data_IF_430645082842
#
_entry.id   IF_430645082842
#
_cell.length_a   1.000
_cell.length_b   1.000
_cell.length_c   1.000
_cell.angle_alpha   90.00
_cell.angle_beta   90.00
_cell.angle_gamma   90.00
#
_symmetry.space_group_name_H-M   'P 1'
#
loop_
_entity.id
_entity.type
_entity.pdbx_description
1 polymer ?
#
# COMPACT_ATOMS: atom_id res chain seq x y z
N UNK A 1 -25.70 -17.39 -26.71
CA UNK A 1 -24.94 -15.86 -27.37
C UNK A 1 -24.18 -15.31 -25.52
N UNK A 2 -23.18 -15.24 -25.65
CA UNK A 2 -22.17 -15.15 -24.75
C UNK A 2 -21.97 -13.08 -25.37
N UNK A 3 -22.79 -12.29 -24.14
CA UNK A 3 -22.79 -11.02 -24.07
C UNK A 3 -21.44 -10.69 -23.55
N UNK A 4 -20.35 -10.15 -24.13
CA UNK A 4 -18.93 -9.86 -23.53
C UNK A 4 -19.06 -8.41 -22.86
N UNK A 5 -18.99 -8.65 -21.39
CA UNK A 5 -19.20 -7.60 -20.38
C UNK A 5 -17.75 -7.10 -20.12
N UNK A 6 -17.95 -5.43 -20.50
CA UNK A 6 -16.97 -3.87 -20.80
C UNK A 6 -17.19 -3.80 -19.56
N UNK A 7 -15.87 -3.80 -18.51
CA UNK A 7 -15.70 -3.20 -16.94
C UNK A 7 -14.79 -2.33 -16.99
N UNK A 8 -15.48 -1.16 -16.94
CA UNK A 8 -14.55 0.19 -16.75
C UNK A 8 -13.98 0.49 -15.03
N UNK A 9 -13.13 0.81 -15.46
CA UNK A 9 -12.44 1.03 -13.65
C UNK A 9 -11.72 2.28 -13.88
N UNK A 10 -12.49 3.21 -12.66
CA UNK A 10 -12.53 5.18 -12.96
C UNK A 10 -10.96 4.78 -11.65
N UNK A 11 -10.48 5.87 -11.90
CA UNK A 11 -9.09 6.45 -11.29
C UNK A 11 -9.27 8.06 -11.06
N UNK A 12 -8.78 8.39 -9.72
CA UNK A 12 -8.77 9.72 -9.09
C UNK A 12 -7.21 10.25 -8.56
N UNK A 13 -6.95 11.30 -8.54
CA UNK A 13 -5.74 11.74 -8.01
C UNK A 13 -5.93 12.88 -7.49
N UNK A 14 -4.97 12.83 -6.11
CA UNK A 14 -4.99 14.26 -5.20
C UNK A 14 -3.87 15.38 -6.21
N UNK A 15 -3.55 16.34 -5.34
CA UNK A 15 -3.31 17.42 -5.89
C UNK A 15 -1.88 17.20 -6.42
N UNK A 16 -0.80 16.48 -5.26
CA UNK A 16 0.32 15.88 -5.60
C UNK A 16 0.78 14.48 -6.12
N UNK A 17 -0.54 14.85 -7.49
CA UNK A 17 -0.19 13.53 -8.54
C UNK A 17 -0.39 12.05 -8.10
N UNK A 18 -0.97 12.07 -6.81
CA UNK A 18 -1.04 10.44 -6.22
C UNK A 18 -2.39 9.90 -6.27
N UNK A 19 -2.49 8.51 -6.54
CA UNK A 19 -3.55 7.73 -6.36
C UNK A 19 -4.50 7.98 -5.12
N UNK A 20 -5.59 8.69 -5.46
CA UNK A 20 -6.31 8.39 -4.60
C UNK A 20 -7.56 7.30 -4.33
N UNK A 21 -8.19 6.73 -5.89
CA UNK A 21 -8.85 6.00 -5.85
C UNK A 21 -8.77 5.25 -7.17
N UNK A 22 -8.73 3.78 -7.01
CA UNK A 22 -9.16 2.66 -8.22
C UNK A 22 -10.44 1.93 -7.76
N UNK A 23 -11.10 2.50 -8.68
CA UNK A 23 -13.19 1.70 -8.73
C UNK A 23 -13.18 1.92 -6.89
N UNK A 24 -13.07 1.20 -6.21
CA UNK A 24 -13.63 0.84 -4.70
C UNK A 24 -12.69 1.16 -4.10
N UNK A 25 -11.43 0.86 -4.24
CA UNK A 25 -10.35 1.14 -3.53
C UNK A 25 -9.91 2.51 -3.42
N UNK A 26 -9.77 2.71 -2.27
CA UNK A 26 -8.69 3.96 -1.40
C UNK A 26 -7.66 3.73 -1.10
N UNK A 27 -6.60 4.76 -1.69
CA UNK A 27 -5.56 5.15 -0.97
C UNK A 27 -4.97 6.79 -0.15
N UNK A 28 -4.32 6.09 0.43
CA UNK A 28 -3.89 7.40 1.51
C UNK A 28 -2.01 7.13 1.65
N UNK A 29 -1.84 8.42 1.99
CA UNK A 29 -0.34 8.84 1.90
C UNK A 29 0.51 9.58 3.01
N UNK A 30 1.42 9.59 3.55
CA UNK A 30 2.15 10.45 4.40
C UNK A 30 2.49 11.54 3.95
N UNK A 31 3.02 12.30 4.50
CA UNK A 31 3.27 13.81 4.44
C UNK A 31 4.96 13.51 3.40
N UNK A 32 5.66 12.08 3.50
CA UNK A 32 7.00 12.20 3.32
C UNK A 32 6.38 11.19 1.79
N UNK A 33 5.23 11.29 0.93
CA UNK A 33 4.40 10.63 0.25
C UNK A 33 4.89 9.11 -0.01
N UNK A 34 5.26 8.74 0.78
CA UNK A 34 4.80 7.03 1.81
C UNK A 34 3.60 6.56 1.48
N UNK A 35 2.71 5.37 0.50
CA UNK A 35 1.64 5.01 0.61
C UNK A 35 1.57 4.53 2.09
N UNK A 36 0.70 4.88 2.69
CA UNK A 36 0.07 4.63 4.17
C UNK A 36 -1.23 3.53 4.00
N UNK A 37 -1.78 3.21 3.24
CA UNK A 37 -2.71 2.63 2.84
C UNK A 37 -3.06 2.21 1.30
N UNK A 38 -3.42 1.16 1.28
CA UNK A 38 -4.43 0.52 -0.47
C UNK A 38 -5.71 -0.02 -0.42
N UNK A 39 -5.92 -0.44 -1.07
CA UNK A 39 -7.37 -1.11 -1.30
C UNK A 39 -7.27 -2.62 -0.11
N UNK A 40 -6.04 -3.06 -0.11
CA UNK A 40 -6.09 -4.22 0.52
C UNK A 40 -5.18 -4.24 2.17
N UNK A 41 -4.42 -3.30 1.97
CA UNK A 41 -3.61 -3.24 3.01
C UNK A 41 -3.01 -1.52 3.77
N UNK A 42 -2.84 -1.40 5.20
CA UNK A 42 -1.84 -0.45 5.85
C UNK A 42 -0.28 -0.40 5.75
N UNK A 43 0.24 -0.02 5.28
CA UNK A 43 2.14 0.40 5.35
C UNK A 43 2.11 1.22 6.16
N UNK A 44 3.41 0.61 6.69
CA UNK A 44 4.19 1.47 8.04
C UNK A 44 5.21 1.94 7.74
N UNK A 45 5.61 2.95 7.56
CA UNK A 45 7.00 3.59 7.53
C UNK A 45 8.22 3.67 8.21
N UNK A 46 9.33 3.70 8.37
CA UNK A 46 9.71 4.21 9.66
C UNK A 46 10.73 5.54 8.91
N UNK A 47 11.49 6.78 9.53
CA UNK A 47 11.96 7.85 9.29
C UNK A 47 12.79 7.74 7.98
N UNK A 48 13.27 6.57 8.04
CA UNK A 48 14.18 6.40 6.70
C UNK A 48 13.25 6.06 5.31
N UNK A 49 11.27 6.36 5.28
CA UNK A 49 11.07 6.03 4.75
C UNK A 49 11.06 4.24 3.97
N UNK A 50 11.58 3.32 4.77
CA UNK A 50 11.60 2.37 4.92
C UNK A 50 10.54 2.05 4.99
N UNK A 51 9.34 0.61 4.23
CA UNK A 51 8.22 -0.28 4.56
C UNK A 51 8.79 -0.81 5.65
N UNK A 52 8.47 -1.16 6.66
CA UNK A 52 8.91 -1.91 8.12
C UNK A 52 7.85 -2.75 8.32
N UNK A 53 6.46 -2.36 8.26
CA UNK A 53 5.28 -3.41 8.47
C UNK A 53 3.92 -3.22 7.06
N UNK A 54 3.32 -4.29 7.27
CA UNK A 54 2.00 -4.49 6.37
C UNK A 54 1.16 -5.00 7.20
N UNK A 55 0.07 -4.25 7.56
CA UNK A 55 -1.09 -5.22 8.33
C UNK A 55 -2.10 -5.07 7.42
N UNK A 56 -3.37 -6.04 7.51
CA UNK A 56 -4.35 -6.32 6.94
C UNK A 56 -5.27 -4.51 7.45
N UNK A 57 -6.24 -4.12 6.51
CA UNK A 57 -7.37 -3.13 7.24
C UNK A 57 -7.93 -3.58 8.48
N UNK A 58 -8.30 -4.59 8.81
CA UNK A 58 -8.33 -4.96 10.55
C UNK A 58 -7.12 -4.98 11.18
N UNK A 59 -6.02 -4.23 10.86
CA UNK A 59 -4.91 -3.59 11.56
C UNK A 59 -4.22 -5.09 12.31
N UNK A 60 -4.31 -6.49 11.36
CA UNK A 60 -3.53 -7.61 11.91
C UNK A 60 -2.16 -7.50 11.14
N UNK A 61 -1.07 -8.12 11.83
CA UNK A 61 0.02 -7.91 11.26
C UNK A 61 -0.20 -8.81 10.10
N UNK A 62 0.13 -8.54 8.99
CA UNK A 62 0.59 -9.37 7.59
C UNK A 62 2.11 -9.96 7.17
N UNK A 63 2.83 -8.96 7.07
CA UNK A 63 4.09 -8.92 7.46
C UNK A 63 5.08 -7.73 8.12
N UNK A 64 6.33 -7.89 8.16
CA UNK A 64 7.01 -7.52 9.00
C UNK A 64 8.73 -7.72 8.05
N UNK A 65 9.58 -6.16 7.90
CA UNK A 65 10.63 -5.78 7.11
C UNK A 65 11.75 -5.81 8.46
N UNK A 66 12.50 -6.17 7.86
CA UNK A 66 14.00 -5.15 8.60
C UNK A 66 15.34 -4.84 7.26
N UNK A 67 16.06 -4.05 7.97
CA UNK A 67 17.11 -3.48 7.16
C UNK A 67 18.42 -3.74 7.35
N UNK A 68 19.07 -3.49 6.67
CA UNK A 68 20.94 -2.86 7.13
C UNK A 68 20.87 -1.67 7.00
N UNK A 69 22.04 -1.02 7.37
CA UNK A 69 22.14 0.03 7.27
C UNK A 69 22.59 1.22 5.80
N UNK A 70 22.32 0.40 4.91
CA UNK A 70 22.44 0.89 3.15
C UNK A 70 21.62 0.96 2.65
N UNK A 71 20.21 0.88 3.87
CA UNK A 71 18.82 0.59 3.49
C UNK A 71 18.14 -0.87 2.54
N UNK A 72 19.16 -1.80 2.65
CA UNK A 72 19.13 -3.04 2.58
C UNK A 72 18.21 -3.94 3.09
N UNK A 73 17.39 -4.49 2.79
CA UNK A 73 15.83 -5.57 3.31
C UNK A 73 16.93 -6.78 3.84
N UNK A 74 17.26 -7.42 4.76
CA UNK A 74 17.68 -8.09 5.50
C UNK A 74 16.53 -9.22 5.51
N UNK A 75 15.60 -9.20 6.10
CA UNK A 75 14.54 -10.07 6.98
C UNK A 75 13.04 -9.90 6.45
N UNK A 76 12.34 -10.68 5.99
CA UNK A 76 10.83 -10.44 5.92
C UNK A 76 10.67 -12.16 6.83
N UNK A 77 9.26 -11.57 7.43
CA UNK A 77 8.91 -12.33 8.29
C UNK A 77 7.18 -11.71 7.70
N UNK A 78 6.45 -13.33 7.15
CA UNK A 78 5.14 -13.35 7.16
C UNK A 78 4.16 -13.66 8.03
N UNK A 79 2.73 -12.92 8.51
CA UNK A 79 2.27 -13.62 9.42
C UNK A 79 1.35 -14.37 8.28
N UNK A 80 0.87 -16.03 8.71
CA UNK A 80 -0.42 -16.49 7.86
C UNK A 80 -1.98 -16.44 8.61
#
# INVERSE_FOLDING_TARGET
MYIGQTKTKEYTYNASNQLKTAGSHTYTYDDDDNRTRDGQYKSIHNKLNELVEIQTLSEQLAAKYTYNEDNRRISKMING
#
